data_IF_497570368996
#
_entry.id   IF_497570368996
#
_cell.length_a   1.000
_cell.length_b   1.000
_cell.length_c   1.000
_cell.angle_alpha   90.00
_cell.angle_beta   90.00
_cell.angle_gamma   90.00
#
_symmetry.space_group_name_H-M   'P 1'
#
loop_
_entity.id
_entity.type
_entity.pdbx_description
1 polymer ?
#
# COMPACT_ATOMS: atom_id res chain seq x y z
N UNK A 1 -19.40 21.07 2.76
CA UNK A 1 -18.97 20.46 4.71
C UNK A 1 -17.62 20.38 4.74
N UNK A 2 -16.97 20.33 6.09
CA UNK A 2 -15.73 20.60 5.99
C UNK A 2 -15.49 18.68 6.23
N UNK A 3 -14.68 18.26 6.27
CA UNK A 3 -13.84 16.32 5.88
C UNK A 3 -14.41 15.92 7.26
N UNK A 4 -14.77 16.96 8.99
CA UNK A 4 -15.43 16.25 9.68
C UNK A 4 -16.97 15.95 9.91
N UNK A 5 -17.64 16.70 9.12
CA UNK A 5 -18.81 16.51 8.83
C UNK A 5 -19.31 15.54 7.60
N UNK A 6 -18.15 15.58 6.62
CA UNK A 6 -18.24 14.48 5.82
C UNK A 6 -17.40 12.95 6.10
N UNK A 7 -16.75 12.74 7.26
CA UNK A 7 -16.82 11.40 7.83
C UNK A 7 -17.80 11.04 8.61
N UNK A 8 -18.55 11.59 9.80
CA UNK A 8 -19.98 11.41 10.36
C UNK A 8 -21.08 11.33 9.56
N UNK A 9 -21.35 11.78 8.27
CA UNK A 9 -21.99 11.80 7.49
C UNK A 9 -21.90 9.98 6.64
N UNK A 10 -20.75 10.21 5.70
CA UNK A 10 -20.57 8.97 5.08
C UNK A 10 -20.36 7.67 5.94
N UNK A 11 -19.75 7.97 7.33
CA UNK A 11 -19.06 6.91 8.11
C UNK A 11 -17.57 6.21 7.76
N UNK A 12 -17.16 6.93 7.16
CA UNK A 12 -15.43 6.77 6.62
C UNK A 12 -14.51 7.72 7.35
N UNK A 13 -13.05 6.80 7.56
CA UNK A 13 -12.43 7.74 8.16
C UNK A 13 -11.71 8.78 7.26
N UNK A 14 -11.58 10.22 8.27
CA UNK A 14 -10.73 11.21 7.42
C UNK A 14 -9.15 10.68 6.38
N UNK A 15 -8.92 10.11 7.08
CA UNK A 15 -7.56 9.03 6.19
C UNK A 15 -8.21 8.09 4.89
N UNK A 16 -9.41 7.76 4.88
CA UNK A 16 -9.93 7.52 3.55
C UNK A 16 -10.37 8.24 3.15
N UNK A 17 -11.03 9.17 3.27
CA UNK A 17 -11.43 10.34 2.56
C UNK A 17 -10.58 10.91 1.79
N UNK A 18 -8.99 11.12 2.00
CA UNK A 18 -8.08 11.32 1.66
C UNK A 18 -7.59 10.99 0.71
N UNK A 19 -7.37 9.32 1.17
CA UNK A 19 -7.23 8.77 0.05
C UNK A 19 -7.56 8.23 -1.17
N UNK A 20 -8.91 8.33 -1.08
CA UNK A 20 -9.82 8.76 -2.12
C UNK A 20 -9.65 9.55 -2.89
N UNK A 21 -9.56 11.02 -2.50
CA UNK A 21 -8.68 12.51 -2.95
C UNK A 21 -7.50 11.92 -3.78
N UNK A 22 -6.52 11.10 -3.36
CA UNK A 22 -5.09 11.30 -3.80
C UNK A 22 -5.53 10.23 -4.60
N UNK A 23 -6.29 8.53 -4.35
CA UNK A 23 -6.30 8.28 -5.73
C UNK A 23 -7.07 9.05 -7.19
N UNK A 24 -7.52 9.87 -6.91
CA UNK A 24 -8.73 10.76 -7.91
C UNK A 24 -9.91 10.76 -8.46
N UNK A 25 -10.20 9.80 -7.30
CA UNK A 25 -11.50 9.15 -7.48
C UNK A 25 -12.96 10.17 -6.79
N UNK A 26 -12.30 11.32 -6.43
CA UNK A 26 -12.62 12.88 -5.71
C UNK A 26 -12.13 13.56 -6.05
N UNK A 27 -12.47 15.28 -5.97
CA UNK A 27 -12.00 16.26 -6.26
C UNK A 27 -13.07 16.96 -5.71
N UNK A 28 -12.66 17.70 -4.47
CA UNK A 28 -13.00 18.49 -3.96
C UNK A 28 -12.60 19.44 -3.73
N UNK A 29 -13.87 21.14 -3.65
CA UNK A 29 -13.12 22.22 -4.14
C UNK A 29 -12.04 22.74 -2.81
N UNK A 30 -11.48 23.73 -2.81
CA UNK A 30 -10.33 24.04 -2.04
C UNK A 30 -11.32 26.19 -1.74
N UNK A 31 -11.47 26.19 -0.66
CA UNK A 31 -12.08 27.58 -0.29
C UNK A 31 -10.73 28.51 -0.85
N UNK A 32 -11.37 29.51 -1.74
CA UNK A 32 -10.09 30.56 -2.00
C UNK A 32 -9.82 31.30 -0.88
N UNK A 33 -10.31 31.92 -0.08
CA UNK A 33 -10.56 32.47 1.28
C UNK A 33 -9.09 31.76 2.30
N UNK A 34 -9.23 30.82 2.69
CA UNK A 34 -8.58 29.99 3.49
C UNK A 34 -7.36 28.77 2.92
N UNK A 35 -7.73 27.94 1.41
CA UNK A 35 -7.53 26.97 1.43
C UNK A 35 -7.86 25.83 1.70
N UNK A 36 -8.85 25.81 2.44
CA UNK A 36 -8.98 24.68 3.44
C UNK A 36 -10.41 23.55 2.34
N UNK A 37 -10.22 22.25 2.25
CA UNK A 37 -10.62 21.62 1.29
C UNK A 37 -12.72 21.86 2.06
N UNK A 38 -13.55 21.61 0.70
CA UNK A 38 -14.82 21.87 1.37
C UNK A 38 -15.40 21.14 0.01
N UNK A 39 -15.98 19.83 0.59
CA UNK A 39 -16.87 18.91 -0.02
C UNK A 39 -18.41 19.14 -0.03
N UNK A 40 -18.68 19.08 -1.40
CA UNK A 40 -20.18 19.35 -1.91
C UNK A 40 -21.11 18.18 -1.31
N UNK A 41 -22.31 17.96 -1.58
CA UNK A 41 -23.12 17.18 -1.74
C UNK A 41 -22.73 15.67 -2.45
N UNK A 42 -22.63 16.44 -3.57
CA UNK A 42 -21.83 15.47 -4.33
C UNK A 42 -20.84 14.32 -4.59
N UNK A 43 -19.79 14.98 -3.32
CA UNK A 43 -18.71 14.46 -3.11
C UNK A 43 -19.30 13.57 -2.27
N UNK A 44 -19.97 13.68 -1.15
CA UNK A 44 -20.51 12.87 -0.19
C UNK A 44 -21.40 11.62 -0.98
N UNK A 45 -22.27 11.92 -1.75
CA UNK A 45 -22.99 10.96 -2.60
C UNK A 45 -22.22 9.95 -3.33
N UNK A 46 -20.88 10.40 -3.96
CA UNK A 46 -19.70 9.87 -4.45
C UNK A 46 -18.88 8.79 -3.73
N UNK A 47 -18.47 9.50 -2.10
CA UNK A 47 -18.00 8.73 -1.29
C UNK A 47 -18.51 7.60 -1.12
N UNK A 48 -20.39 8.12 -0.67
CA UNK A 48 -21.36 6.82 -0.59
C UNK A 48 -21.45 5.41 -1.61
N UNK A 49 -21.24 5.84 -2.73
CA UNK A 49 -21.20 4.88 -4.04
C UNK A 49 -19.63 4.04 -4.06
N UNK A 50 -19.11 4.82 -3.27
CA UNK A 50 -17.56 4.48 -3.00
C UNK A 50 -17.32 3.42 -1.84
N UNK A 51 -17.50 3.76 -1.09
CA UNK A 51 -18.01 3.03 0.28
C UNK A 51 -18.81 1.73 -0.09
N UNK A 52 -19.73 1.86 -0.62
CA UNK A 52 -20.39 0.80 -0.94
C UNK A 52 -19.54 -0.36 -2.29
N UNK A 53 -19.16 0.03 -2.96
CA UNK A 53 -18.43 -0.90 -3.73
C UNK A 53 -17.24 -1.33 -3.39
N UNK A 54 -16.55 -0.48 -2.45
CA UNK A 54 -15.70 -1.18 -1.28
C UNK A 54 -15.70 -2.37 -0.38
N UNK A 55 -17.11 -2.16 0.53
CA UNK A 55 -17.78 -3.47 0.88
C UNK A 55 -18.56 -4.31 0.08
N UNK A 56 -18.19 -4.17 -1.20
CA UNK A 56 -18.18 -5.70 -2.12
C UNK A 56 -16.78 -6.14 -2.77
N UNK A 57 -15.77 -5.24 -1.91
CA UNK A 57 -14.45 -6.15 -2.56
C UNK A 57 -14.02 -5.69 -3.80
N UNK A 58 -14.64 -4.65 -4.75
CA UNK A 58 -14.59 -3.92 -5.64
C UNK A 58 -13.27 -3.39 -5.45
N UNK A 59 -12.16 -4.07 -6.14
CA UNK A 59 -10.91 -3.31 -6.81
C UNK A 59 -10.72 -1.39 -6.92
N UNK A 60 -10.26 -0.69 -6.18
CA UNK A 60 -10.02 1.03 -7.07
C UNK A 60 -10.05 1.35 -8.39
N UNK A 61 -9.79 0.47 -8.67
CA UNK A 61 -9.01 1.00 -10.54
C UNK A 61 -10.68 0.08 -11.28
N UNK A 62 -11.30 -0.68 -10.59
CA UNK A 62 -12.31 -0.65 -11.43
C UNK A 62 -13.73 0.34 -11.20
N UNK A 63 -13.40 0.81 -9.52
CA UNK A 63 -14.25 1.71 -8.93
C UNK A 63 -14.02 2.89 -10.40
N UNK A 64 -12.68 3.52 -10.53
CA UNK A 64 -12.25 4.31 -11.41
C UNK A 64 -12.59 4.17 -12.49
N UNK A 65 -12.35 2.77 -13.62
CA UNK A 65 -13.03 2.63 -14.54
C UNK A 65 -14.45 3.21 -14.67
N UNK A 66 -15.27 2.70 -13.87
CA UNK A 66 -16.89 3.31 -13.70
C UNK A 66 -16.91 4.45 -13.77
N UNK A 67 -16.13 5.25 -12.67
CA UNK A 67 -16.26 6.97 -12.27
C UNK A 67 -15.97 7.56 -13.76
N UNK A 68 -15.03 7.21 -14.22
CA UNK A 68 -14.87 7.67 -15.98
C UNK A 68 -15.53 7.34 -17.05
N UNK A 69 -16.45 6.64 -16.41
CA UNK A 69 -17.53 5.70 -17.66
C UNK A 69 -17.00 4.89 -18.75
N UNK A 70 -15.27 4.19 -18.43
CA UNK A 70 -15.02 3.18 -19.10
C UNK A 70 -15.67 1.78 -18.89
N UNK A 71 -16.66 2.03 -18.11
CA UNK A 71 -16.77 0.65 -17.23
C UNK A 71 -18.28 0.93 -16.78
N UNK A 72 -19.15 0.05 -17.52
CA UNK A 72 -20.59 -0.12 -17.19
C UNK A 72 -20.83 -0.76 -15.34
N UNK A 73 -21.88 -0.47 -14.81
CA UNK A 73 -21.57 -0.75 -13.28
C UNK A 73 -22.38 -2.39 -14.12
N UNK A 74 -23.03 -3.22 -14.79
CA UNK A 74 -23.41 -4.25 -14.94
C UNK A 74 -22.04 -4.72 -15.30
N UNK A 75 -21.48 -4.50 -16.25
CA UNK A 75 -20.15 -5.30 -16.74
C UNK A 75 -18.98 -5.43 -15.63
N UNK A 76 -18.67 -4.48 -14.96
CA UNK A 76 -18.48 -4.60 -13.08
C UNK A 76 -18.49 -5.48 -12.40
N UNK A 77 -20.11 -6.17 -12.00
CA UNK A 77 -20.49 -6.88 -11.18
C UNK A 77 -20.30 -8.11 -12.34
N UNK A 78 -20.81 -8.60 -13.44
CA UNK A 78 -20.33 -9.49 -13.91
C UNK A 78 -18.91 -9.96 -13.67
N UNK A 79 -17.89 -9.28 -14.32
CA UNK A 79 -16.55 -9.69 -13.77
C UNK A 79 -16.16 -9.74 -12.83
N UNK A 80 -16.66 -8.87 -11.34
CA UNK A 80 -16.42 -9.10 -10.46
C UNK A 80 -17.20 -10.99 -9.46
N UNK A 81 -18.47 -10.64 -10.09
CA UNK A 81 -18.74 -12.33 -9.78
C UNK A 81 -18.17 -13.56 -10.47
N UNK A 82 -17.65 -12.88 -11.78
CA UNK A 82 -16.65 -14.21 -12.15
C UNK A 82 -15.20 -14.35 -11.15
N UNK A 83 -14.77 -13.14 -10.96
CA UNK A 83 -13.89 -13.40 -10.03
C UNK A 83 -13.92 -13.99 -8.17
N UNK A 84 -15.31 -14.01 -8.02
CA UNK A 84 -15.94 -14.18 -6.90
C UNK A 84 -16.19 -15.90 -6.89
N UNK A 85 -16.47 -15.92 -7.84
CA UNK A 85 -16.65 -17.64 -7.91
C UNK A 85 -15.42 -18.12 -8.14
N UNK A 86 -14.37 -17.57 -8.66
CA UNK A 86 -13.11 -18.14 -8.56
C UNK A 86 -12.34 -18.73 -7.03
N UNK A 87 -12.61 -17.28 -6.61
CA UNK A 87 -12.07 -16.89 -5.66
C UNK A 87 -12.80 -18.20 -4.14
N UNK A 88 -14.08 -18.66 -4.62
CA UNK A 88 -14.31 -19.31 -3.68
C UNK A 88 -13.95 -20.53 -4.12
N UNK A 89 -13.83 -21.32 -5.30
CA UNK A 89 -13.45 -22.62 -5.82
C UNK A 89 -11.85 -22.56 -4.51
N UNK A 90 -10.82 -21.41 -5.60
CA UNK A 90 -9.59 -21.55 -4.22
C UNK A 90 -10.24 -22.18 -2.84
N UNK A 91 -10.70 -21.45 -2.46
CA UNK A 91 -10.65 -21.03 -0.93
C UNK A 91 -11.52 -23.21 -0.67
N UNK A 92 -12.44 -23.51 -1.08
CA UNK A 92 -12.59 -24.82 -1.29
C UNK A 92 -11.60 -25.48 -1.35
N UNK A 93 -11.21 -25.39 -2.24
CA UNK A 93 -9.60 -26.19 -2.45
C UNK A 93 -8.47 -26.08 -1.30
N UNK A 94 -8.31 -25.07 -0.47
CA UNK A 94 -7.52 -24.92 0.57
C UNK A 94 -8.09 -25.41 1.27
N UNK A 95 -9.27 -25.28 2.04
CA UNK A 95 -10.12 -26.21 2.84
C UNK A 95 -10.11 -27.31 2.66
N UNK A 96 -10.38 -28.00 1.64
CA UNK A 96 -9.88 -29.63 1.67
C UNK A 96 -8.67 -29.99 1.51
N UNK A 97 -7.52 -29.39 1.61
CA UNK A 97 -6.10 -29.48 1.45
C UNK A 97 -5.52 -29.28 3.41
N UNK A 98 -6.31 -28.32 4.00
CA UNK A 98 -6.41 -28.40 5.33
C UNK A 98 -6.33 -29.30 5.90
N UNK A 99 -8.33 -29.78 5.27
CA UNK A 99 -8.79 -31.30 6.06
C UNK A 99 -7.93 -32.60 5.92
N UNK A 100 -7.44 -32.34 4.63
CA UNK A 100 -6.09 -34.06 4.78
C UNK A 100 -5.17 -33.74 5.19
N UNK A 101 -4.43 -32.30 5.66
CA UNK A 101 -3.34 -31.80 6.38
C UNK A 101 -4.12 -32.86 7.70
N UNK A 102 -4.91 -32.34 7.84
CA UNK A 102 -5.36 -32.28 9.80
C UNK A 102 -5.49 -33.88 10.48
N UNK A 103 -5.82 -34.67 8.90
CA UNK A 103 -6.38 -36.18 8.94
C UNK A 103 -4.90 -37.13 9.14
N UNK A 104 -3.90 -37.01 8.15
CA UNK A 104 -3.11 -37.03 7.61
C UNK A 104 -1.71 -37.32 8.86
N UNK A 105 -1.55 -35.60 9.14
CA UNK A 105 -0.31 -35.54 10.21
C UNK A 105 -0.65 -34.36 11.67
N UNK A 106 -0.45 -35.15 12.52
CA UNK A 106 -1.15 -35.00 13.91
C UNK A 106 0.12 -34.11 14.51
N UNK A 107 1.11 -33.75 13.83
CA UNK A 107 2.57 -32.54 14.26
C UNK A 107 3.41 -32.59 13.26
N UNK A 108 3.69 -30.79 13.63
CA UNK A 108 4.39 -30.20 12.66
C UNK A 108 5.58 -31.09 12.42
N UNK A 109 6.45 -31.95 13.18
CA UNK A 109 7.30 -32.29 13.20
C UNK A 109 7.28 -33.76 12.07
N UNK A 110 6.22 -34.28 11.90
CA UNK A 110 6.18 -35.24 10.87
C UNK A 110 5.47 -35.02 9.28
N UNK A 111 5.23 -33.76 9.38
CA UNK A 111 4.90 -33.18 8.13
C UNK A 111 5.95 -33.40 7.07
N UNK A 112 5.55 -33.66 5.63
CA UNK A 112 6.41 -34.05 4.81
C UNK A 112 5.97 -32.62 3.61
N UNK A 113 5.98 -31.88 4.34
CA UNK A 113 6.19 -30.36 3.16
C UNK A 113 6.41 -30.75 1.78
N UNK A 114 7.25 -31.35 1.38
CA UNK A 114 7.54 -31.19 0.13
C UNK A 114 6.34 -32.02 -0.58
N UNK A 115 6.01 -32.99 -0.15
CA UNK A 115 4.95 -34.10 -0.65
C UNK A 115 4.06 -32.69 -1.09
N UNK A 116 3.53 -32.19 -0.18
CA UNK A 116 2.20 -31.28 -0.25
C UNK A 116 2.40 -29.68 -1.08
N UNK A 117 3.71 -29.24 -0.89
CA UNK A 117 4.19 -28.19 -1.91
C UNK A 117 4.30 -28.97 -3.88
N UNK A 118 4.39 -30.03 -3.67
CA UNK A 118 4.12 -30.36 -4.98
C UNK A 118 2.96 -30.01 -5.39
N UNK A 119 1.68 -30.94 -4.89
CA UNK A 119 0.69 -30.88 -4.88
C UNK A 119 0.14 -29.59 -5.32
N UNK A 120 0.13 -28.44 -4.05
CA UNK A 120 0.28 -27.27 -4.22
C UNK A 120 0.71 -26.94 -5.55
N UNK A 121 1.73 -26.98 -6.08
CA UNK A 121 2.17 -26.37 -7.43
C UNK A 121 1.58 -27.23 -8.84
N UNK A 122 1.17 -28.11 -8.51
CA UNK A 122 0.50 -29.36 -9.62
C UNK A 122 -1.20 -28.34 -9.94
N UNK A 123 -1.73 -27.84 -8.69
CA UNK A 123 -2.92 -27.22 -8.84
C UNK A 123 -3.11 -25.59 -9.14
N UNK A 124 -1.25 -24.83 -8.47
CA UNK A 124 -0.79 -23.92 -9.19
C UNK A 124 -1.28 -23.99 -11.01
N UNK A 125 -0.85 -25.22 -11.39
CA UNK A 125 -0.24 -25.16 -13.16
C UNK A 125 -1.98 -25.17 -13.24
N UNK A 126 -2.68 -25.68 -12.66
CA UNK A 126 -4.18 -26.38 -13.07
C UNK A 126 -4.93 -24.72 -13.29
N UNK A 127 -4.50 -23.33 -12.71
CA UNK A 127 -5.06 -22.27 -12.44
C UNK A 127 -5.25 -22.00 -11.31
N UNK A 128 -5.37 -22.92 -10.23
CA UNK A 128 -5.75 -22.58 -8.74
C UNK A 128 -4.93 -21.46 -8.22
N UNK A 129 -5.29 -20.68 -7.86
CA UNK A 129 -4.16 -19.52 -7.24
C UNK A 129 -4.50 -19.59 -5.85
N UNK A 130 -3.98 -19.90 -5.07
CA UNK A 130 -3.66 -19.94 -3.49
C UNK A 130 -3.26 -18.62 -2.94
N UNK A 131 -3.71 -18.36 -1.94
CA UNK A 131 -3.38 -16.77 -1.31
C UNK A 131 -1.98 -16.67 -1.31
N UNK A 132 -1.44 -15.92 -2.98
CA UNK A 132 0.03 -15.43 -2.59
C UNK A 132 -0.18 -14.44 -1.79
N UNK A 133 -0.03 -14.08 -0.59
CA UNK A 133 0.80 -12.82 0.09
C UNK A 133 1.49 -11.96 -1.32
N UNK A 134 0.75 -10.89 -1.72
CA UNK A 134 1.16 -10.70 -3.27
C UNK A 134 2.86 -10.15 -2.78
N UNK A 135 3.73 -10.94 -3.17
CA UNK A 135 5.20 -10.61 -3.17
C UNK A 135 5.28 -9.76 -4.19
N UNK A 136 4.61 -9.40 -4.96
CA UNK A 136 4.19 -8.07 -6.03
C UNK A 136 4.11 -6.94 -5.32
N UNK A 137 3.53 -6.74 -5.05
CA UNK A 137 2.51 -5.65 -4.55
C UNK A 137 3.78 -5.61 -3.35
N UNK A 138 4.01 -6.02 -2.35
CA UNK A 138 5.44 -6.19 -1.50
C UNK A 138 6.28 -5.61 -1.91
N UNK A 139 6.82 -6.14 -2.87
CA UNK A 139 7.99 -5.87 -4.17
C UNK A 139 7.98 -4.38 -4.39
N UNK A 140 7.03 -3.98 -5.11
CA UNK A 140 6.78 -2.49 -5.82
C UNK A 140 6.94 -1.38 -4.17
N UNK A 141 6.23 -1.86 -3.31
CA UNK A 141 6.08 -0.87 -1.84
C UNK A 141 7.40 -0.66 -1.43
N UNK A 142 8.35 -2.29 -1.23
CA UNK A 142 9.86 -1.88 -1.20
C UNK A 142 10.45 -0.97 -1.78
N UNK A 143 10.61 -1.39 -3.50
CA UNK A 143 10.95 -1.16 -4.25
C UNK A 143 11.30 0.97 -4.09
N UNK A 144 10.00 1.54 -3.81
CA UNK A 144 9.23 2.51 -4.01
C UNK A 144 10.31 3.20 -3.00
N UNK A 145 9.76 3.02 -1.42
CA UNK A 145 10.53 3.30 -0.43
C UNK A 145 12.17 3.55 -0.40
N UNK A 146 12.87 2.03 -1.09
CA UNK A 146 13.84 2.40 -1.20
C UNK A 146 14.95 3.15 -2.34
N UNK A 147 14.01 3.30 -3.24
CA UNK A 147 14.61 4.52 -4.46
C UNK A 147 14.53 5.60 -3.45
N UNK A 148 13.25 5.96 -2.80
CA UNK A 148 12.87 7.59 -2.01
C UNK A 148 14.14 7.51 -1.05
N UNK A 149 14.85 6.67 -0.48
CA UNK A 149 15.46 6.45 0.75
C UNK A 149 16.86 7.10 -0.20
N UNK A 150 17.00 6.24 -0.88
CA UNK A 150 18.54 6.14 -1.47
C UNK A 150 18.58 7.68 -2.42
N UNK A 151 17.86 8.14 -2.96
CA UNK A 151 17.51 9.58 -3.76
C UNK A 151 17.44 10.62 -2.63
N UNK A 152 17.25 10.74 -1.66
CA UNK A 152 17.35 11.68 -0.08
C UNK A 152 19.08 11.13 -0.12
N UNK A 153 19.74 10.13 0.41
CA UNK A 153 21.22 10.17 1.16
C UNK A 153 22.11 10.64 0.12
N UNK A 154 21.73 10.28 -1.45
CA UNK A 154 22.61 10.69 -2.37
C UNK A 154 22.20 12.34 -2.52
N UNK A 155 21.01 12.99 -2.72
CA UNK A 155 21.14 14.88 -2.35
C UNK A 155 21.73 15.32 -1.22
N UNK A 156 21.53 14.24 0.42
CA UNK A 156 22.49 14.91 1.25
C UNK A 156 23.95 14.90 1.05
N UNK A 157 24.13 13.61 0.41
CA UNK A 157 25.79 13.45 0.51
C UNK A 157 26.53 14.39 -0.80
N UNK A 158 25.38 15.03 -1.65
CA UNK A 158 26.03 15.79 -2.73
C UNK A 158 26.30 16.71 -2.16
N UNK A 159 25.13 17.91 -1.08
CA UNK A 159 25.43 18.45 -0.29
C UNK A 159 26.66 18.44 1.11
N UNK A 160 26.86 17.79 1.03
CA UNK A 160 27.72 17.92 2.71
C UNK A 160 28.98 17.52 1.52
N UNK A 161 29.31 17.06 -0.04
CA UNK A 161 30.48 17.28 -0.71
C UNK A 161 30.77 19.01 -1.00
N UNK A 162 29.43 19.32 -1.23
CA UNK A 162 29.47 20.63 -1.61
C UNK A 162 30.33 21.81 -0.36
N UNK A 163 29.03 21.21 0.75
CA UNK A 163 29.61 22.15 1.91
C UNK A 163 31.83 21.91 1.98
N UNK A 164 31.83 20.67 1.89
CA UNK A 164 33.58 20.22 2.15
C UNK A 164 34.47 21.12 1.31
N UNK A 165 34.32 21.10 -0.40
CA UNK A 165 34.50 21.96 -1.20
C UNK A 165 34.57 23.23 -1.02
N UNK A 166 33.70 23.54 -0.30
CA UNK A 166 33.78 25.38 -0.71
C UNK A 166 34.49 25.73 1.02
N UNK A 167 34.49 24.70 2.02
CA UNK A 167 35.61 24.60 3.05
C UNK A 167 36.65 24.86 2.82
N UNK A 168 37.37 24.00 1.71
CA UNK A 168 38.54 23.88 1.60
C UNK A 168 38.72 25.37 0.27
N UNK A 169 37.82 25.41 -0.10
CA UNK A 169 38.17 27.27 -1.37
C UNK A 169 38.31 28.65 -0.42
N UNK A 170 37.49 28.31 0.73
CA UNK A 170 37.09 29.24 1.85
C UNK A 170 38.54 29.56 3.10
N UNK A 171 39.51 28.32 2.96
CA UNK A 171 40.26 27.82 3.79
C UNK A 171 40.26 27.67 5.31
N UNK A 172 39.28 27.56 5.55
CA UNK A 172 38.57 26.85 6.79
C UNK A 172 39.35 26.20 7.63
N UNK A 173 39.47 25.52 8.89
CA UNK A 173 40.28 25.02 9.39
C UNK A 173 39.55 23.70 9.68
N UNK A 174 40.38 22.44 9.51
CA UNK A 174 39.61 21.04 8.75
C UNK A 174 38.86 20.76 10.06
N UNK A 175 39.14 20.94 11.30
CA UNK A 175 38.17 20.94 12.67
C UNK A 175 36.81 21.50 12.24
N UNK A 176 37.02 22.14 12.00
CA UNK A 176 35.59 23.22 12.03
C UNK A 176 34.76 22.86 10.79
N UNK A 177 34.76 22.27 9.80
CA UNK A 177 34.50 21.84 8.61
C UNK A 177 34.28 20.49 8.89
N UNK A 178 35.16 19.72 9.98
CA UNK A 178 34.39 17.87 10.02
C UNK A 178 33.58 18.42 11.21
N UNK A 179 33.51 19.60 12.14
CA UNK A 179 32.12 19.96 13.29
C UNK A 179 30.53 20.19 12.16
N UNK A 180 30.62 20.60 10.89
CA UNK A 180 30.24 21.01 10.22
C UNK A 180 29.03 20.06 9.55
N UNK A 181 29.78 18.96 9.57
CA UNK A 181 29.49 17.50 8.63
C UNK A 181 28.83 16.59 9.81
N UNK A 182 29.09 16.65 10.99
CA UNK A 182 28.45 15.81 11.64
C UNK A 182 27.00 15.75 12.06
N UNK A 183 25.76 16.76 11.81
CA UNK A 183 24.92 16.79 11.97
C UNK A 183 24.43 15.87 10.56
N UNK A 184 24.94 15.89 9.68
CA UNK A 184 24.47 15.03 8.45
C UNK A 184 24.70 13.60 8.66
N UNK A 185 25.82 13.48 8.86
CA UNK A 185 26.09 12.04 9.24
C UNK A 185 24.84 11.60 10.42
N UNK A 186 24.14 12.16 11.47
CA UNK A 186 22.60 11.51 12.31
C UNK A 186 21.92 12.04 11.49
N UNK A 187 21.54 12.81 10.49
CA UNK A 187 20.19 12.61 9.58
C UNK A 187 20.19 11.44 8.65
N UNK A 188 21.94 11.03 7.88
CA UNK A 188 21.68 9.70 7.19
C UNK A 188 21.27 8.35 7.98
N UNK A 189 21.33 8.74 9.38
CA UNK A 189 21.40 7.32 10.05
C UNK A 189 20.02 7.20 10.29
N UNK A 190 19.20 8.59 10.55
CA UNK A 190 17.63 8.79 11.18
C UNK A 190 16.83 8.64 9.95
N UNK A 191 17.34 8.74 8.33
CA UNK A 191 16.58 7.79 7.84
C UNK A 191 16.76 6.52 7.32
N UNK A 192 17.90 6.01 7.56
CA UNK A 192 18.43 4.38 7.69
C UNK A 192 17.28 3.97 8.72
N UNK A 193 17.29 4.46 9.69
CA UNK A 193 16.45 3.61 10.67
C UNK A 193 14.86 3.82 10.30
N UNK A 194 14.38 5.07 9.81
CA UNK A 194 12.93 4.96 9.09
C UNK A 194 12.89 3.90 8.39
N UNK A 195 14.00 3.94 7.12
CA UNK A 195 13.62 2.83 6.25
C UNK A 195 13.42 1.20 6.84
N UNK A 196 14.48 1.23 7.55
CA UNK A 196 13.95 0.19 8.37
C UNK A 196 12.59 -0.52 9.26
N UNK A 197 12.21 0.35 9.72
CA UNK A 197 11.36 0.60 10.47
C UNK A 197 9.59 0.48 9.01
N UNK A 198 9.71 1.19 8.17
CA UNK A 198 8.85 1.05 7.18
C UNK A 198 8.69 -0.12 6.37
N UNK A 199 10.06 -0.50 6.43
CA UNK A 199 9.95 -1.88 5.66
C UNK A 199 9.77 -3.00 6.57
N UNK A 200 9.71 -2.68 7.57
CA UNK A 200 8.83 -4.17 8.79
C UNK A 200 7.28 -3.93 9.06
N UNK A 201 6.64 -2.53 8.64
CA UNK A 201 5.60 -2.50 8.82
C UNK A 201 5.23 -3.00 7.64
N UNK A 202 5.86 -2.72 6.05
CA UNK A 202 4.96 -3.36 4.40
C UNK A 202 5.59 -5.13 4.80
N UNK A 203 6.16 -5.30 5.71
CA UNK A 203 6.40 -6.92 5.74
C UNK A 203 5.30 -7.00 6.74
N UNK A 204 5.00 -6.63 7.81
CA UNK A 204 3.99 -7.02 8.91
C UNK A 204 2.41 -6.72 8.14
N UNK A 205 1.83 -6.19 6.97
CA UNK A 205 0.89 -6.33 6.34
C UNK A 205 0.22 -5.18 7.05
N UNK A 206 0.49 -4.59 8.12
CA UNK A 206 -0.56 -3.42 8.67
C UNK A 206 -0.92 -2.65 7.84
N UNK A 207 -0.40 -1.70 6.31
CA UNK A 207 -0.96 -1.05 5.47
C UNK A 207 -2.63 -1.91 4.93
N UNK A 208 -2.86 -3.05 4.82
CA UNK A 208 -3.45 -3.87 3.64
C UNK A 208 -4.57 -4.06 4.79
N UNK A 209 -4.27 -3.93 6.06
CA UNK A 209 -5.41 -3.82 7.16
C UNK A 209 -6.06 -3.02 7.07
N UNK A 210 -5.51 -1.91 6.77
CA UNK A 210 -6.13 -0.49 6.71
C UNK A 210 -7.14 0.01 5.45
N UNK A 211 -6.99 -0.99 4.80
CA UNK A 211 -7.02 -0.72 3.27
C UNK A 211 -8.44 -1.84 3.09
N UNK A 212 -8.84 -2.49 3.98
CA UNK A 212 -10.36 -3.74 3.92
C UNK A 212 -11.37 -2.95 4.87
N UNK A 213 -10.81 -1.69 5.53
CA UNK A 213 -12.06 -1.00 6.33
C UNK A 213 -12.82 0.18 5.73
#
# INVERSE_FOLDING_TARGET
>A
MKINEVERQVGITKKNIRFYEDQGLISPERNLSNGYREYSERDVLLLLKIKLLRRLAIPIEEIRKLLEGRLTLLECMERHQIYLRHEKHNLELISEMCEKLSQEEKTLSGLEADRYLEQLNEMEKEGVRFMKISKADVSKKKRGAQISAIVMIVLIVLWDLFIFITGIYAQIPWPVTLLMTLPITVIIIGILLALRERMKEIDGGEEDEAADY
#
